data_IF_346970595225
#
_entry.id   IF_346970595225
#
_cell.length_a   1.000
_cell.length_b   1.000
_cell.length_c   1.000
_cell.angle_alpha   90.00
_cell.angle_beta   90.00
_cell.angle_gamma   90.00
#
_symmetry.space_group_name_H-M   'P 1'
#
loop_
_entity.id
_entity.type
_entity.pdbx_description
1 polymer ?
#
# COMPACT_ATOMS: atom_id res chain seq x y z
N UNK A 1 8.59 5.02 29.57
CA UNK A 1 8.69 3.47 28.11
C UNK A 1 9.70 3.70 26.96
N UNK A 2 9.07 4.61 26.12
CA UNK A 2 9.80 4.60 24.49
C UNK A 2 11.35 5.32 25.05
N UNK A 3 11.11 6.75 25.51
CA UNK A 3 12.82 7.06 26.17
C UNK A 3 13.60 6.33 26.35
N UNK A 4 13.25 4.55 26.90
CA UNK A 4 14.26 3.98 27.16
C UNK A 4 14.38 2.82 26.22
N UNK A 5 13.79 2.81 25.57
CA UNK A 5 13.53 1.28 24.31
C UNK A 5 14.29 1.81 22.82
N UNK A 6 13.86 3.24 22.45
CA UNK A 6 14.06 4.14 21.25
C UNK A 6 15.84 4.11 20.94
N UNK A 7 16.42 4.22 21.74
CA UNK A 7 18.34 4.53 21.53
C UNK A 7 18.29 2.88 21.39
N UNK A 8 18.28 1.81 21.80
CA UNK A 8 18.19 0.30 21.97
C UNK A 8 17.54 -0.61 21.05
N UNK A 9 16.36 -0.13 20.60
CA UNK A 9 15.89 -0.55 19.38
C UNK A 9 15.83 0.42 17.70
N UNK A 10 16.66 0.68 17.16
CA UNK A 10 17.61 1.80 16.48
C UNK A 10 18.25 0.19 15.45
N UNK A 11 17.84 0.37 13.96
CA UNK A 11 18.57 -0.44 13.23
C UNK A 11 19.95 0.02 13.34
N UNK A 12 20.38 -1.34 13.54
CA UNK A 12 21.98 -1.51 13.09
C UNK A 12 22.38 -1.16 11.58
N UNK A 13 24.16 -0.82 11.38
CA UNK A 13 24.34 -0.62 10.09
C UNK A 13 23.94 -1.62 9.34
N UNK A 14 23.68 -0.86 7.80
CA UNK A 14 23.32 -2.59 7.11
C UNK A 14 21.83 -3.27 7.00
N UNK A 15 21.27 -2.86 8.50
CA UNK A 15 19.64 -3.08 8.89
C UNK A 15 18.96 -2.41 8.15
N UNK A 16 18.13 -3.14 7.69
CA UNK A 16 16.32 -2.84 7.02
C UNK A 16 15.33 -3.60 7.82
N UNK A 17 14.33 -2.74 7.18
CA UNK A 17 12.94 -3.43 7.17
C UNK A 17 12.18 -4.31 6.37
N UNK A 18 11.32 -4.52 6.43
CA UNK A 18 10.08 -5.24 5.44
C UNK A 18 8.50 -4.85 6.04
N UNK A 19 8.02 -4.97 5.17
CA UNK A 19 6.25 -4.31 5.15
C UNK A 19 6.18 -5.20 4.33
N UNK A 20 4.56 -6.16 5.20
CA UNK A 20 4.16 -7.25 4.99
C UNK A 20 2.50 -6.66 5.14
N UNK A 21 1.61 -6.64 3.98
CA UNK A 21 0.13 -6.88 4.25
C UNK A 21 -0.35 -8.40 3.53
N UNK A 22 -1.38 -8.40 4.72
CA UNK A 22 -2.39 -10.12 4.36
C UNK A 22 -3.35 -9.71 4.58
N UNK A 23 -3.73 -9.52 3.62
CA UNK A 23 -5.77 -9.14 3.72
C UNK A 23 -6.76 -10.36 3.02
N UNK A 24 -7.79 -11.22 3.82
CA UNK A 24 -8.26 -12.33 3.30
C UNK A 24 -9.79 -11.75 3.61
N UNK A 25 -10.15 -11.78 2.14
CA UNK A 25 -11.86 -11.25 2.37
C UNK A 25 -12.57 -13.20 2.08
N UNK A 26 -13.72 -13.66 2.63
CA UNK A 26 -14.36 -14.51 2.44
C UNK A 26 -15.72 -13.72 2.62
N UNK A 27 -16.40 -14.60 1.58
CA UNK A 27 -18.11 -13.56 0.79
C UNK A 27 -18.52 -15.08 -0.05
N UNK A 28 -19.84 -14.21 -0.37
CA UNK A 28 -20.27 -14.78 -1.42
C UNK A 28 -20.67 -13.61 -2.73
N UNK A 29 -20.54 -14.57 -3.88
CA UNK A 29 -20.05 -13.81 -5.14
C UNK A 29 -21.41 -14.64 -5.96
N UNK A 30 -21.84 -14.12 -6.68
CA UNK A 30 -23.28 -14.53 -7.35
C UNK A 30 -23.89 -16.23 -6.92
N UNK A 31 -23.94 -16.04 -5.70
CA UNK A 31 -24.61 -17.34 -4.84
C UNK A 31 -23.60 -18.57 -4.33
N UNK A 32 -22.05 -18.36 -5.21
CA UNK A 32 -21.21 -18.73 -4.72
C UNK A 32 -20.26 -18.45 -3.17
N UNK A 33 -20.15 -19.06 -2.43
CA UNK A 33 -18.96 -18.77 -1.51
C UNK A 33 -17.59 -18.95 -2.11
N UNK A 34 -17.17 -17.76 -1.68
CA UNK A 34 -15.59 -17.40 -2.37
C UNK A 34 -14.54 -16.89 -1.00
N UNK A 35 -13.38 -16.88 -1.18
CA UNK A 35 -11.79 -16.47 -0.90
C UNK A 35 -11.35 -15.85 -1.47
N UNK A 36 -10.64 -14.44 -1.41
CA UNK A 36 -9.66 -13.80 -2.04
C UNK A 36 -9.04 -13.03 -0.95
N UNK A 37 -7.38 -13.37 -1.24
CA UNK A 37 -6.74 -13.14 -0.47
C UNK A 37 -6.05 -12.34 -1.55
N UNK A 38 -5.26 -11.00 -0.74
CA UNK A 38 -4.57 -9.78 -0.99
C UNK A 38 -3.13 -9.73 -0.24
N UNK A 39 -2.14 -9.78 -1.06
CA UNK A 39 -1.18 -9.80 -0.42
C UNK A 39 0.08 -9.13 -0.58
N UNK A 40 1.23 -8.54 0.14
CA UNK A 40 2.41 -7.42 -0.55
C UNK A 40 3.49 -7.40 0.81
N UNK A 41 4.45 -7.93 0.62
CA UNK A 41 5.59 -8.08 0.38
C UNK A 41 7.04 -6.96 0.31
N UNK A 42 7.04 -6.27 0.59
CA UNK A 42 7.89 -5.08 0.23
C UNK A 42 9.44 -4.92 1.11
N UNK A 43 10.52 -5.13 0.69
CA UNK A 43 11.55 -4.74 1.38
C UNK A 43 12.17 -2.90 1.18
N UNK A 44 12.94 -2.61 1.73
CA UNK A 44 14.03 -1.53 1.93
C UNK A 44 13.96 -1.40 0.31
N UNK A 45 14.51 -0.16 -0.70
CA UNK A 45 15.65 0.36 -1.86
C UNK A 45 16.68 0.62 -0.74
N UNK A 46 17.54 -0.76 -0.91
CA UNK A 46 18.62 -0.01 -0.30
C UNK A 46 19.74 0.64 -1.47
N UNK A 47 19.19 0.75 -2.44
CA UNK A 47 19.82 1.41 -4.01
C UNK A 47 19.97 3.13 -3.65
N UNK A 48 18.85 3.43 -3.28
CA UNK A 48 18.02 4.78 -3.06
C UNK A 48 18.18 5.54 -1.46
N UNK A 49 18.27 4.10 -0.54
CA UNK A 49 18.43 4.56 1.01
C UNK A 49 16.62 4.39 1.44
N UNK A 50 16.17 3.75 1.00
CA UNK A 50 14.63 4.08 1.12
C UNK A 50 13.92 2.80 1.86
N UNK A 51 13.30 3.04 3.25
CA UNK A 51 12.76 1.36 4.08
C UNK A 51 11.89 1.03 3.25
N UNK A 52 11.52 -0.02 3.71
CA UNK A 52 10.34 -0.87 3.01
C UNK A 52 8.65 -0.01 3.61
N UNK A 53 9.00 0.88 4.97
CA UNK A 53 7.87 1.52 5.52
C UNK A 53 7.96 2.78 4.40
N UNK A 54 8.98 3.81 4.41
CA UNK A 54 9.24 4.85 3.57
C UNK A 54 8.63 4.52 2.15
N UNK A 55 8.66 3.41 1.24
CA UNK A 55 7.96 3.09 0.15
C UNK A 55 7.15 2.93 0.18
N UNK A 56 6.04 2.08 0.95
CA UNK A 56 5.03 1.38 1.31
C UNK A 56 3.99 3.00 1.57
N UNK A 57 4.64 3.72 2.05
CA UNK A 57 3.42 4.95 2.95
C UNK A 57 3.42 6.37 2.04
N UNK A 58 4.88 6.31 2.03
CA UNK A 58 4.85 8.16 0.78
C UNK A 58 5.05 7.42 -0.47
N UNK A 59 5.06 6.83 -1.32
CA UNK A 59 4.38 6.28 -2.51
C UNK A 59 3.45 6.62 -3.28
N UNK A 60 2.30 6.14 -2.18
CA UNK A 60 0.83 6.16 -2.21
C UNK A 60 0.41 7.68 -2.23
N UNK A 61 1.17 7.83 -1.29
CA UNK A 61 0.90 9.37 -0.91
C UNK A 61 0.94 10.38 -1.61
N UNK A 62 2.30 10.32 -2.69
CA UNK A 62 2.90 10.73 -3.92
C UNK A 62 1.75 11.06 -4.97
N UNK A 63 1.79 9.80 -5.50
CA UNK A 63 1.11 8.98 -6.24
C UNK A 63 -0.65 9.81 -6.00
N UNK A 64 -0.98 9.64 -5.04
CA UNK A 64 -2.56 10.32 -4.74
C UNK A 64 -2.34 12.06 -4.77
N UNK A 65 -1.49 12.47 -4.40
CA UNK A 65 -0.83 14.22 -4.84
C UNK A 65 -1.17 14.63 -6.13
N UNK A 66 -0.03 13.76 -6.40
CA UNK A 66 0.16 14.32 -8.39
C UNK A 66 -1.63 14.09 -8.97
N UNK A 67 -2.39 12.65 -8.61
CA UNK A 67 -3.40 12.71 -9.12
C UNK A 67 -4.50 14.26 -8.56
N UNK A 68 -4.36 14.40 -7.20
CA UNK A 68 -5.08 15.73 -6.91
C UNK A 68 -4.70 16.85 -8.01
N UNK A 69 -3.31 17.28 -8.08
CA UNK A 69 -2.75 18.04 -8.61
C UNK A 69 -3.17 18.41 -10.20
N UNK A 70 -3.29 17.12 -11.45
CA UNK A 70 -3.91 16.67 -12.07
C UNK A 70 -5.51 17.41 -12.33
N UNK A 71 -6.03 17.29 -11.09
CA UNK A 71 -7.53 17.13 -11.09
C UNK A 71 -8.14 15.65 -11.59
N UNK A 72 -7.45 14.72 -11.21
CA UNK A 72 -8.34 13.29 -11.36
C UNK A 72 -9.15 13.01 -10.69
N UNK A 73 -8.52 13.86 -9.01
CA UNK A 73 -9.26 13.35 -7.41
C UNK A 73 -9.72 14.41 -7.56
N UNK A 74 -10.29 15.23 -7.89
CA UNK A 74 -11.74 16.56 -7.43
C UNK A 74 -12.29 16.65 -7.06
N UNK A 75 -12.58 15.50 -5.97
CA UNK A 75 -13.81 15.81 -4.60
C UNK A 75 -13.32 16.71 -3.39
N UNK A 76 -14.14 17.41 -2.96
CA UNK A 76 -13.61 18.45 -2.12
C UNK A 76 -13.87 18.47 -0.48
N UNK A 77 -13.13 19.03 0.00
CA UNK A 77 -13.02 18.80 1.84
C UNK A 77 -11.93 18.00 2.15
N UNK A 78 -12.70 16.88 3.51
CA UNK A 78 -11.79 16.26 4.12
C UNK A 78 -12.42 14.48 3.75
N UNK A 79 -11.53 14.08 2.69
CA UNK A 79 -12.44 12.97 2.10
C UNK A 79 -11.52 11.76 2.15
N UNK A 80 -11.70 10.56 2.68
CA UNK A 80 -10.67 9.65 3.22
C UNK A 80 -10.42 8.98 1.24
N UNK A 81 -9.40 8.20 1.28
CA UNK A 81 -8.89 7.40 0.06
C UNK A 81 -9.25 6.78 -0.43
N UNK A 82 -10.63 5.90 0.44
CA UNK A 82 -11.69 4.59 -0.39
C UNK A 82 -12.47 5.60 -0.97
N UNK A 83 -12.83 6.82 -0.86
CA UNK A 83 -13.75 7.71 -1.31
C UNK A 83 -13.13 8.28 -2.52
N UNK A 84 -12.23 9.13 -2.06
CA UNK A 84 -11.40 9.33 -3.19
C UNK A 84 -10.87 8.77 -4.70
N UNK A 85 -10.53 7.49 -4.22
CA UNK A 85 -9.78 6.51 -5.36
C UNK A 85 -10.72 5.56 -5.47
N UNK A 86 -11.37 5.47 -6.20
CA UNK A 86 -12.34 4.77 -7.46
C UNK A 86 -12.30 4.42 -8.62
N UNK A 87 -12.80 3.73 -8.79
CA UNK A 87 -13.51 3.61 -10.43
C UNK A 87 -11.96 3.10 -11.30
N UNK A 88 -11.95 3.76 -12.08
CA UNK A 88 -10.72 3.94 -12.90
C UNK A 88 -9.94 4.91 -12.51
N UNK A 89 -9.93 5.95 -11.18
CA UNK A 89 -8.87 6.09 -10.41
C UNK A 89 -7.79 5.58 -10.16
N UNK A 90 -8.57 4.36 -9.36
CA UNK A 90 -8.16 3.45 -8.77
C UNK A 90 -7.61 2.13 -9.61
N UNK A 91 -7.78 1.99 -10.62
CA UNK A 91 -7.01 1.08 -11.63
C UNK A 91 -5.50 2.02 -11.57
N UNK A 92 -5.59 3.08 -12.30
CA UNK A 92 -4.73 3.98 -12.45
C UNK A 92 -3.52 4.17 -11.43
N UNK A 93 -3.92 4.01 -10.02
CA UNK A 93 -3.17 4.29 -8.80
C UNK A 93 -2.44 2.96 -8.55
N UNK A 94 -3.14 1.64 -9.07
CA UNK A 94 -2.31 0.56 -8.58
C UNK A 94 -1.60 0.37 -9.60
N UNK A 95 -2.06 0.82 -10.84
CA UNK A 95 -0.85 0.64 -12.31
C UNK A 95 0.47 1.88 -11.56
N UNK A 96 0.36 2.55 -11.05
CA UNK A 96 1.36 3.87 -10.20
C UNK A 96 1.88 3.02 -9.53
N UNK A 97 1.51 2.29 -8.75
CA UNK A 97 2.38 1.34 -7.57
C UNK A 97 3.09 0.34 -7.67
N UNK A 98 2.68 -0.54 -8.77
CA UNK A 98 3.02 -1.24 -9.52
C UNK A 98 4.65 -1.15 -10.33
N UNK A 99 4.11 0.01 -11.15
CA UNK A 99 5.08 0.93 -11.62
C UNK A 99 7.04 1.12 -10.84
N UNK A 100 6.30 1.61 -9.77
CA UNK A 100 7.40 2.05 -8.39
C UNK A 100 7.85 0.25 -7.96
N UNK A 101 7.38 -0.21 -8.05
CA UNK A 101 7.76 -2.31 -7.34
C UNK A 101 6.77 -2.15 -6.77
N UNK A 102 5.42 -1.86 -6.06
CA UNK A 102 4.61 -1.88 -4.72
C UNK A 102 3.76 -2.87 -5.31
N UNK A 103 3.89 -4.36 -5.48
CA UNK A 103 3.15 -5.23 -5.83
C UNK A 103 2.16 -5.50 -4.84
N UNK A 104 0.74 -5.15 -5.10
CA UNK A 104 0.01 -6.01 -4.49
C UNK A 104 -1.03 -7.22 -5.00
N UNK A 105 -0.52 -8.61 -4.67
CA UNK A 105 -1.14 -9.76 -5.61
C UNK A 105 -2.82 -9.95 -4.95
N UNK A 106 -3.19 -10.31 -6.12
CA UNK A 106 -4.91 -11.03 -5.53
C UNK A 106 -4.82 -12.36 -5.86
N UNK A 107 -5.36 -13.21 -5.07
CA UNK A 107 -5.47 -14.53 -5.10
C UNK A 107 -7.24 -14.99 -4.85
N UNK A 108 -7.71 -15.48 -6.17
CA UNK A 108 -9.13 -15.55 -6.15
C UNK A 108 -9.82 -17.45 -5.37
N UNK A 109 -10.47 -17.73 -5.08
CA UNK A 109 -10.22 -19.48 -4.58
C UNK A 109 -12.35 -19.29 -4.43
N UNK A 110 -12.37 -20.32 -4.56
CA UNK A 110 -13.91 -20.85 -4.64
C UNK A 110 -13.56 -21.75 -3.24
N UNK A 111 -14.60 -21.54 -2.25
CA UNK A 111 -14.53 -22.50 -0.87
C UNK A 111 -15.83 -23.27 -0.53
#
# INVERSE_FOLDING_TARGET
>A
LSHIMTPKLQPLEGETDVCVMWNTLTGIKDGQKMRIDYYMWEEADIENGISAMGRVTAFPEAIATVMVGKGEINKKGIVAPEDAIEGKIYENFLEELKRRKINILEVFKKI
#
